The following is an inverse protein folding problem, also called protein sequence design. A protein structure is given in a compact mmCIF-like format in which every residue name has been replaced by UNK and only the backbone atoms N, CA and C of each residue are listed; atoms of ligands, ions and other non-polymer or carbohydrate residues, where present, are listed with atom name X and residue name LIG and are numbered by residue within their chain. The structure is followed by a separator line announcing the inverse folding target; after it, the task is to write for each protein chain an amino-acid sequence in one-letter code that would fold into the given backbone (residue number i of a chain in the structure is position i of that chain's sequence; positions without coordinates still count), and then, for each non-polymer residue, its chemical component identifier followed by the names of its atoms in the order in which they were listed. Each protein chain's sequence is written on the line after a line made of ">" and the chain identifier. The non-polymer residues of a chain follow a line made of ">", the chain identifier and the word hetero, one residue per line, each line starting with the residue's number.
data_IF_306496526002
#
_entry.id   IF_306496526002
#
_cell.length_a   1.000
_cell.length_b   1.000
_cell.length_c   1.000
_cell.angle_alpha   90.00
_cell.angle_beta   90.00
_cell.angle_gamma   90.00
#
_symmetry.space_group_name_H-M   'P 1'
#
loop_
_entity.id
_entity.type
_entity.pdbx_description
1 polymer ?
#
# COMPACT_ATOMS: atom_id res chain seq x y z
N UNK A 1 -8.61 4.91 10.53
CA UNK A 1 -8.43 3.53 9.10
C UNK A 1 -7.31 3.40 10.61
N UNK A 2 -6.35 1.80 10.25
CA UNK A 2 -5.64 1.21 10.91
C UNK A 2 -4.28 1.52 9.39
N UNK A 3 -3.11 1.43 9.88
CA UNK A 3 -2.08 1.78 9.50
C UNK A 3 -1.30 0.13 9.67
N UNK A 4 -1.45 -0.36 8.05
CA UNK A 4 -0.93 -2.32 7.55
C UNK A 4 0.30 -2.21 7.98
N UNK A 5 0.97 -3.13 8.51
CA UNK A 5 2.35 -3.50 8.44
C UNK A 5 3.20 -3.86 6.82
N UNK A 6 3.91 -2.97 6.43
CA UNK A 6 4.51 -3.13 5.12
C UNK A 6 6.41 -3.11 5.27
N UNK A 7 7.19 -3.63 4.30
CA UNK A 7 8.11 -3.64 4.01
C UNK A 7 8.20 -3.15 2.55
N UNK A 8 9.78 -2.89 2.46
CA UNK A 8 10.37 -1.81 1.66
C UNK A 8 11.08 -2.37 1.03
N UNK A 9 11.22 -2.36 -0.42
CA UNK A 9 12.64 -2.97 -1.01
C UNK A 9 12.37 -2.32 -2.32
N UNK A 10 13.97 -2.38 -3.24
CA UNK A 10 14.25 -1.25 -4.49
C UNK A 10 15.02 -2.19 -5.12
N UNK A 11 14.67 -2.63 -5.93
CA UNK A 11 15.90 -2.70 -7.32
C UNK A 11 16.30 -1.26 -8.17
N UNK A 12 16.92 -1.58 -9.47
CA UNK A 12 17.55 -0.21 -9.43
C UNK A 12 16.68 0.89 -11.02
N UNK A 13 15.39 -0.16 -11.10
CA UNK A 13 14.26 0.34 -11.64
C UNK A 13 12.83 0.83 -10.93
N UNK A 14 12.86 -0.01 -9.95
CA UNK A 14 11.70 -0.05 -9.10
C UNK A 14 11.34 0.28 -7.94
N UNK A 15 10.81 0.56 -7.03
CA UNK A 15 10.32 0.55 -5.68
C UNK A 15 9.27 -0.71 -5.49
N UNK A 16 9.46 -1.25 -4.43
CA UNK A 16 8.66 -2.46 -4.26
C UNK A 16 8.27 -2.39 -2.29
N UNK A 17 6.66 -2.03 -2.67
CA UNK A 17 6.02 -1.95 -1.70
C UNK A 17 5.16 -3.33 -1.42
N UNK A 18 5.21 -4.09 -0.12
CA UNK A 18 4.81 -4.91 0.45
C UNK A 18 4.16 -4.70 1.70
N UNK A 19 2.35 -4.44 1.19
CA UNK A 19 1.86 -4.57 2.49
C UNK A 19 0.81 -5.65 2.70
N UNK A 20 0.21 -5.63 3.79
CA UNK A 20 -0.09 -6.89 4.77
C UNK A 20 -1.51 -6.48 4.99
N UNK A 21 -2.54 -7.00 4.58
CA UNK A 21 -3.71 -6.66 4.98
C UNK A 21 -4.90 -8.27 5.16
N UNK A 22 -4.40 -8.60 5.84
CA UNK A 22 -5.12 -9.99 6.49
C UNK A 22 -6.77 -9.63 6.30
N UNK A 23 -7.36 -8.75 6.69
CA UNK A 23 -8.56 -8.41 7.11
C UNK A 23 -9.14 -7.35 6.38
N UNK A 24 -9.17 -7.62 4.55
CA UNK A 24 -9.60 -6.78 3.57
C UNK A 24 -9.78 -7.98 2.27
N UNK A 25 -10.73 -7.58 1.61
CA UNK A 25 -11.38 -8.56 0.39
C UNK A 25 -10.31 -7.71 -0.60
N UNK A 26 -9.81 -8.80 -1.36
CA UNK A 26 -9.01 -8.61 -2.87
C UNK A 26 -9.32 -7.63 -3.32
N UNK A 27 -10.69 -7.87 -3.46
CA UNK A 27 -11.16 -6.55 -4.89
C UNK A 27 -11.37 -5.15 -4.38
N UNK A 28 -11.31 -4.96 -2.83
CA UNK A 28 -11.56 -3.47 -2.43
C UNK A 28 -10.39 -3.09 -1.68
N UNK A 29 -9.67 -2.23 -2.90
CA UNK A 29 -8.49 -1.50 -2.60
C UNK A 29 -8.19 -0.41 -4.00
N UNK A 30 -8.09 0.62 -3.51
CA UNK A 30 -7.50 1.95 -4.31
C UNK A 30 -6.06 2.57 -4.12
N UNK A 31 -5.39 2.82 -4.72
CA UNK A 31 -4.05 2.90 -5.15
C UNK A 31 -4.26 4.14 -5.75
N UNK A 32 -3.37 5.10 -5.55
CA UNK A 32 -3.33 6.44 -6.28
C UNK A 32 -1.56 6.98 -5.92
N UNK A 33 -0.85 6.97 -7.36
CA UNK A 33 0.04 7.53 -7.24
C UNK A 33 0.62 8.68 -8.20
N UNK A 34 1.14 9.71 -7.40
CA UNK A 34 1.29 10.92 -8.13
C UNK A 34 2.42 11.35 -7.53
N UNK A 35 3.60 11.23 -8.74
CA UNK A 35 5.10 11.61 -8.53
C UNK A 35 6.06 11.17 -7.52
N UNK A 36 6.28 11.24 -6.19
CA UNK A 36 7.38 10.92 -5.17
C UNK A 36 5.40 10.66 -3.90
N UNK A 37 4.42 10.90 -4.07
CA UNK A 37 3.28 11.06 -3.27
C UNK A 37 2.77 9.30 -3.37
N UNK A 38 2.41 8.87 -2.77
CA UNK A 38 1.61 7.64 -2.61
C UNK A 38 0.60 7.33 -1.39
N UNK A 39 -0.68 6.66 -2.08
CA UNK A 39 -1.63 6.31 -1.20
C UNK A 39 -2.17 5.12 -1.40
N UNK A 40 -2.55 4.50 -0.43
CA UNK A 40 -2.90 3.10 -0.57
C UNK A 40 -4.31 3.33 0.49
N UNK A 41 -5.60 2.83 0.12
CA UNK A 41 -6.13 2.28 0.65
C UNK A 41 -7.03 1.29 0.57
N UNK A 42 -7.18 0.13 1.83
CA UNK A 42 -8.24 -0.70 1.66
C UNK A 42 -8.90 -1.12 2.82
N UNK A 43 -10.33 -0.93 3.40
CA UNK A 43 -10.51 -1.04 4.63
C UNK A 43 -10.55 -2.13 5.26
N UNK A 44 -9.64 -2.16 6.38
CA UNK A 44 -9.68 -0.86 6.99
C UNK A 44 -8.46 -0.35 7.21
N UNK A 45 -7.73 -0.50 6.49
CA UNK A 45 -6.44 0.16 5.96
C UNK A 45 -6.29 1.33 5.55
N UNK A 46 -5.22 1.87 5.55
CA UNK A 46 -4.73 3.44 5.23
C UNK A 46 -3.52 3.37 5.36
N UNK A 47 -2.35 3.70 4.23
CA UNK A 47 -1.30 3.67 3.99
C UNK A 47 -0.67 5.23 2.98
N UNK A 48 0.15 6.05 3.32
CA UNK A 48 0.82 7.09 2.79
C UNK A 48 1.98 7.00 2.90
#
# INVERSE_FOLDING_TARGET
>A
MITPAFDLSQDPEYLILNVRVPYTRTSEFDLCIDGTDFKFYAKPYFLR
#
